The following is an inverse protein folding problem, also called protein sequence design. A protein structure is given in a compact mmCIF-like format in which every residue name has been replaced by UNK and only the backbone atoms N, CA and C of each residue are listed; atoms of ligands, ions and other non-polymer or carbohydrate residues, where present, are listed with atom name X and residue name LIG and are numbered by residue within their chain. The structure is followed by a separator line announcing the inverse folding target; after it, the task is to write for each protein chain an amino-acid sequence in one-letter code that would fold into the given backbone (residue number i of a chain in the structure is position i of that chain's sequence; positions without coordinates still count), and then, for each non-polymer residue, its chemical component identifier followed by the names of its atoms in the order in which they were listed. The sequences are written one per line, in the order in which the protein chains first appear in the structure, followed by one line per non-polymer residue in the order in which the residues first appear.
data_IF_578610198042
#
_entry.id   IF_578610198042
#
_cell.length_a   1.000
_cell.length_b   1.000
_cell.length_c   1.000
_cell.angle_alpha   90.00
_cell.angle_beta   90.00
_cell.angle_gamma   90.00
#
_symmetry.space_group_name_H-M   'P 1'
#
loop_
_entity.id
_entity.type
_entity.pdbx_description
1 polymer ?
#
# COMPACT_ATOMS: atom_id res chain seq x y z
N UNK A 1 49.82 24.97 -11.22
CA UNK A 1 48.74 23.37 -10.56
C UNK A 1 47.22 23.87 -11.04
N UNK A 2 46.64 23.49 -12.17
CA UNK A 2 45.21 23.89 -12.53
C UNK A 2 44.51 22.52 -12.38
N UNK A 3 43.42 23.15 -11.32
CA UNK A 3 42.90 22.17 -11.08
C UNK A 3 41.51 21.39 -12.12
N UNK A 4 41.35 20.12 -12.37
CA UNK A 4 40.91 19.49 -13.56
C UNK A 4 39.56 20.01 -13.35
N UNK A 5 38.22 20.73 -14.11
CA UNK A 5 37.63 21.19 -14.50
C UNK A 5 36.41 19.63 -14.43
N UNK A 6 35.43 19.50 -13.24
CA UNK A 6 34.43 18.68 -13.22
C UNK A 6 33.49 18.45 -14.60
N UNK A 7 33.63 17.01 -14.63
CA UNK A 7 32.63 16.89 -16.51
C UNK A 7 31.74 17.00 -16.32
N UNK A 8 31.24 18.07 -16.86
CA UNK A 8 29.82 18.64 -17.03
C UNK A 8 28.66 17.95 -18.11
N UNK A 9 27.96 16.67 -16.56
CA UNK A 9 27.35 15.88 -17.40
C UNK A 9 25.76 16.41 -17.57
N UNK A 10 25.78 16.93 -19.21
CA UNK A 10 24.27 17.57 -19.64
C UNK A 10 23.30 16.09 -19.53
N UNK A 11 22.67 15.63 -17.94
CA UNK A 11 21.71 15.03 -17.85
C UNK A 11 19.94 15.82 -18.38
N UNK A 12 19.43 15.09 -18.98
CA UNK A 12 18.31 15.78 -19.54
C UNK A 12 17.17 15.65 -18.49
N UNK A 13 16.30 16.51 -17.93
CA UNK A 13 15.06 16.17 -16.85
C UNK A 13 14.47 14.92 -17.37
N UNK A 14 14.40 14.70 -18.43
CA UNK A 14 13.64 12.88 -18.80
C UNK A 14 15.03 11.70 -18.57
N UNK A 15 15.81 12.08 -18.36
CA UNK A 15 16.92 10.96 -17.72
C UNK A 15 16.98 11.08 -16.31
N UNK A 16 16.79 12.17 -15.53
CA UNK A 16 16.73 12.33 -13.67
C UNK A 16 15.61 11.84 -13.42
N UNK A 17 14.19 11.90 -14.37
CA UNK A 17 12.90 11.49 -13.96
C UNK A 17 13.25 10.02 -14.38
N UNK A 18 13.72 9.36 -15.57
CA UNK A 18 13.56 7.79 -15.54
C UNK A 18 14.79 7.45 -14.46
N UNK A 19 15.71 7.92 -13.91
CA UNK A 19 16.99 7.21 -12.49
C UNK A 19 16.07 7.03 -11.30
N UNK A 20 15.43 8.23 -11.48
CA UNK A 20 14.47 8.73 -10.21
C UNK A 20 13.39 7.67 -10.16
N UNK A 21 12.41 7.32 -11.13
CA UNK A 21 11.56 5.81 -11.42
C UNK A 21 11.97 4.53 -10.83
N UNK A 22 13.04 4.27 -11.68
CA UNK A 22 13.99 3.22 -11.26
C UNK A 22 14.16 3.28 -10.16
N UNK A 23 15.20 3.99 -9.41
CA UNK A 23 15.22 3.89 -8.05
C UNK A 23 13.65 3.71 -7.26
N UNK A 24 13.20 3.70 -7.32
CA UNK A 24 11.75 4.21 -6.42
C UNK A 24 11.40 2.81 -6.64
N UNK A 25 11.67 1.92 -7.62
CA UNK A 25 10.92 0.73 -8.29
C UNK A 25 11.88 -0.65 -7.51
N UNK A 26 13.24 -0.16 -7.79
CA UNK A 26 14.23 -0.99 -6.55
C UNK A 26 14.02 -0.83 -5.37
N UNK A 27 13.79 0.26 -4.72
CA UNK A 27 13.65 0.59 -3.15
C UNK A 27 11.95 -0.62 -2.79
N UNK A 28 11.07 -0.55 -3.63
CA UNK A 28 10.24 -0.89 -3.14
C UNK A 28 9.95 -2.32 -3.74
N UNK A 29 10.98 -2.71 -4.29
CA UNK A 29 11.02 -4.44 -4.58
C UNK A 29 9.98 -3.41 -5.95
N UNK A 30 9.87 -4.68 -6.68
CA UNK A 30 8.77 -5.66 -7.90
C UNK A 30 7.57 -5.74 -6.82
N UNK A 31 6.04 -5.04 -7.29
CA UNK A 31 5.02 -5.47 -6.66
C UNK A 31 5.05 -6.96 -6.57
N UNK A 32 5.48 -7.18 -7.48
CA UNK A 32 4.85 -8.74 -7.61
C UNK A 32 6.01 -9.62 -6.33
N UNK A 33 7.45 -9.37 -5.83
CA UNK A 33 8.57 -10.07 -5.47
C UNK A 33 7.85 -9.30 -4.22
N UNK A 34 7.60 -8.78 -3.89
CA UNK A 34 6.59 -7.62 -2.33
C UNK A 34 5.89 -8.99 -1.90
N UNK A 35 4.83 -8.93 -2.96
CA UNK A 35 3.85 -9.67 -2.97
C UNK A 35 4.08 -11.20 -2.84
N UNK A 36 5.11 -11.44 -3.47
CA UNK A 36 5.73 -13.23 -3.75
C UNK A 36 6.02 -13.01 -2.12
N UNK A 37 6.68 -12.31 -1.35
CA UNK A 37 7.63 -12.55 -0.23
C UNK A 37 6.25 -12.29 0.97
N UNK A 38 5.56 -11.82 0.83
CA UNK A 38 4.15 -11.70 1.65
C UNK A 38 3.42 -12.79 1.86
N UNK A 39 3.39 -13.58 0.55
CA UNK A 39 2.70 -15.10 0.52
C UNK A 39 3.45 -16.05 0.52
N UNK A 40 5.23 -15.80 0.78
CA UNK A 40 6.03 -17.06 1.27
C UNK A 40 6.38 -16.56 2.90
N UNK A 41 5.99 -15.60 3.52
CA UNK A 41 5.72 -15.41 4.74
C UNK A 41 4.51 -15.97 5.15
N UNK A 42 3.30 -16.16 4.60
CA UNK A 42 1.94 -16.61 4.76
C UNK A 42 1.69 -18.03 4.41
N UNK A 43 2.93 -18.51 4.04
CA UNK A 43 2.87 -20.02 3.63
C UNK A 43 3.61 -20.42 4.97
N UNK A 44 4.90 -19.61 5.56
CA UNK A 44 5.98 -20.24 6.33
C UNK A 44 4.54 -20.53 7.76
N UNK A 45 3.99 -18.84 8.04
CA UNK A 45 3.31 -19.38 8.84
C UNK A 45 2.21 -20.52 8.96
N UNK A 46 1.56 -20.48 8.46
CA UNK A 46 0.63 -21.98 7.81
C UNK A 46 1.34 -22.98 8.15
N UNK A 47 3.16 -23.24 7.50
CA UNK A 47 3.58 -24.73 7.50
C UNK A 47 3.62 -24.92 8.99
N UNK A 48 4.80 -23.95 9.63
CA UNK A 48 5.17 -23.80 11.17
C UNK A 48 3.89 -24.07 12.07
N UNK A 49 2.69 -23.98 11.96
CA UNK A 49 1.04 -24.17 12.28
C UNK A 49 1.14 -25.57 12.50
N UNK A 50 1.03 -25.84 10.88
CA UNK A 50 0.93 -27.18 10.35
C UNK A 50 2.12 -28.16 10.43
N UNK A 51 3.03 -27.83 10.94
CA UNK A 51 4.24 -28.51 11.99
C UNK A 51 3.98 -28.71 13.15
N UNK A 52 3.53 -27.76 13.85
CA UNK A 52 3.28 -27.98 15.10
C UNK A 52 2.13 -28.70 15.25
N UNK A 53 0.96 -28.90 14.63
CA UNK A 53 -0.21 -29.83 14.60
C UNK A 53 0.47 -31.10 14.34
N UNK A 54 1.02 -32.00 13.10
CA UNK A 54 1.18 -32.67 12.94
C UNK A 54 2.60 -33.58 13.59
N UNK A 55 3.08 -33.08 14.75
CA UNK A 55 3.98 -32.78 15.28
C UNK A 55 3.35 -33.73 16.84
N UNK A 56 2.06 -32.82 17.07
CA UNK A 56 1.26 -33.42 17.99
C UNK A 56 0.24 -34.13 17.81
N UNK A 57 -0.12 -34.52 16.11
CA UNK A 57 -0.88 -35.67 15.61
C UNK A 57 -0.20 -37.02 15.57
N UNK A 58 1.14 -36.63 15.33
CA UNK A 58 2.51 -37.93 15.15
C UNK A 58 2.30 -38.22 16.67
N UNK A 59 2.04 -38.03 17.79
CA UNK A 59 2.26 -38.29 19.26
C UNK A 59 1.09 -38.76 19.49
N UNK A 60 -0.16 -38.97 18.62
CA UNK A 60 -1.20 -39.27 19.09
C UNK A 60 -2.15 -40.37 17.90
N UNK A 61 -1.60 -40.59 16.43
CA UNK A 61 -2.14 -41.30 15.34
C UNK A 61 -0.96 -42.50 15.80
N UNK A 62 -0.75 -43.66 16.88
CA UNK A 62 -1.01 -44.97 16.29
C UNK A 62 -2.43 -45.20 15.99
N UNK A 63 -2.96 -45.58 14.71
CA UNK A 63 -3.97 -45.90 14.24
C UNK A 63 -5.14 -45.03 13.33
N UNK A 64 -5.04 -45.63 12.16
CA UNK A 64 -6.07 -46.01 10.96
C UNK A 64 -7.06 -45.31 10.53
N UNK A 65 -6.40 -43.93 10.69
CA UNK A 65 -7.66 -42.74 9.95
C UNK A 65 -6.76 -42.16 9.03
N UNK A 66 -5.73 -42.41 8.24
CA UNK A 66 -4.91 -41.00 8.01
C UNK A 66 -5.41 -40.62 6.30
N UNK A 67 -6.01 -41.90 5.75
CA UNK A 67 -6.17 -42.00 3.79
C UNK A 67 -8.01 -40.78 3.99
N UNK A 68 -8.60 -41.30 4.71
CA UNK A 68 -10.00 -40.41 4.61
C UNK A 68 -9.38 -38.68 4.71
N UNK A 69 -8.82 -38.43 5.81
CA UNK A 69 -8.46 -37.14 6.54
C UNK A 69 -7.39 -37.02 5.25
N UNK A 70 -6.93 -37.49 4.32
CA UNK A 70 -5.87 -36.81 2.81
C UNK A 70 -7.11 -36.61 2.10
N UNK A 71 -7.91 -37.58 1.49
CA UNK A 71 -8.76 -37.25 0.95
C UNK A 71 -9.77 -36.09 0.65
N UNK A 72 -10.34 -35.67 1.96
CA UNK A 72 -10.68 -34.45 2.51
C UNK A 72 -10.13 -33.32 2.20
N UNK A 73 -9.04 -33.11 2.95
CA UNK A 73 -8.00 -31.90 2.41
C UNK A 73 -7.77 -31.73 1.07
N UNK A 74 -7.42 -32.82 0.33
CA UNK A 74 -7.58 -32.50 -1.30
C UNK A 74 -8.75 -31.81 -1.93
N UNK A 75 -9.80 -32.48 -1.53
CA UNK A 75 -11.54 -32.08 -2.14
C UNK A 75 -11.37 -30.44 -1.83
N UNK A 76 -10.76 -30.00 -0.28
CA UNK A 76 -11.32 -28.87 0.35
C UNK A 76 -10.26 -27.47 -0.53
N UNK A 77 -8.79 -28.08 -0.54
CA UNK A 77 -7.79 -27.61 -0.86
C UNK A 77 -8.45 -27.34 -3.06
N UNK A 78 -9.30 -28.23 -4.07
CA UNK A 78 -9.35 -28.23 -4.97
C UNK A 78 -10.89 -27.36 -4.95
N UNK A 79 -11.78 -27.10 -4.23
CA UNK A 79 -12.65 -26.26 -4.35
C UNK A 79 -12.32 -24.66 -3.40
N UNK A 80 -11.22 -24.41 -2.75
CA UNK A 80 -10.55 -23.12 -2.66
C UNK A 80 -10.28 -22.80 -4.42
N UNK A 81 -9.24 -23.68 -4.77
CA UNK A 81 -8.91 -23.29 -6.24
C UNK A 81 -9.85 -22.88 -7.06
N UNK A 82 -10.78 -23.86 -7.30
CA UNK A 82 -12.11 -23.02 -7.94
C UNK A 82 -12.63 -21.77 -7.60
N UNK A 83 -12.74 -21.58 -6.72
CA UNK A 83 -13.85 -20.49 -6.02
C UNK A 83 -12.25 -19.01 -6.25
N UNK A 84 -11.14 -19.34 -5.80
CA UNK A 84 -10.51 -18.60 -6.27
C UNK A 84 -10.30 -18.26 -7.87
N UNK A 85 -10.70 -18.92 -8.31
CA UNK A 85 -10.84 -18.76 -10.03
C UNK A 85 -12.24 -17.83 -10.49
N UNK A 86 -12.55 -18.07 -10.17
CA UNK A 86 -14.40 -17.71 -10.77
C UNK A 86 -14.36 -16.44 -9.84
N UNK A 87 -13.62 -16.30 -8.55
CA UNK A 87 -13.52 -14.69 -8.06
C UNK A 87 -12.30 -13.71 -9.05
N UNK A 88 -11.31 -14.63 -10.00
CA UNK A 88 -10.26 -14.02 -10.70
C UNK A 88 -11.39 -13.42 -11.89
N UNK A 89 -12.39 -14.46 -12.10
CA UNK A 89 -13.02 -14.26 -13.68
C UNK A 89 -14.08 -13.15 -13.08
N UNK A 90 -14.68 -12.78 -12.07
CA UNK A 90 -15.70 -11.78 -11.66
C UNK A 90 -15.16 -10.41 -11.20
N UNK A 91 -13.81 -10.24 -11.30
CA UNK A 91 -13.23 -9.37 -10.91
C UNK A 91 -12.88 -8.70 -12.62
N UNK A 92 -13.04 -9.36 -14.08
CA UNK A 92 -12.54 -8.74 -14.67
C UNK A 92 -13.85 -8.88 -15.79
N UNK A 93 -15.09 -8.97 -15.15
CA UNK A 93 -16.59 -8.34 -15.56
C UNK A 93 -17.03 -6.89 -14.98
N UNK A 94 -16.60 -6.21 -14.07
CA UNK A 94 -17.04 -5.49 -13.45
C UNK A 94 -16.45 -3.68 -13.61
N UNK A 95 -16.21 -3.65 -14.70
CA UNK A 95 -15.89 -1.45 -14.76
C UNK A 95 -15.04 -0.81 -13.67
N UNK A 96 -15.32 0.08 -14.16
CA UNK A 96 -13.48 1.22 -13.82
C UNK A 96 -13.65 1.64 -12.55
N UNK A 97 -12.87 1.37 -11.67
CA UNK A 97 -12.43 2.13 -10.56
C UNK A 97 -11.50 3.21 -10.53
N UNK A 98 -10.79 4.12 -10.96
CA UNK A 98 -9.58 4.96 -10.79
C UNK A 98 -9.44 6.09 -9.89
N UNK A 99 -10.38 6.12 -9.48
CA UNK A 99 -10.63 7.33 -8.32
C UNK A 99 -10.91 7.13 -6.83
N UNK A 100 -10.01 6.17 -6.93
CA UNK A 100 -9.66 5.94 -5.06
C UNK A 100 -8.49 6.40 -4.60
N UNK A 101 -9.12 7.37 -3.81
CA UNK A 101 -8.35 8.21 -3.19
C UNK A 101 -7.54 7.15 -1.76
N UNK A 102 -6.35 7.24 -1.70
CA UNK A 102 -5.14 6.85 -0.95
C UNK A 102 -5.23 7.46 0.45
N UNK A 103 -5.49 7.46 1.51
CA UNK A 103 -5.41 8.25 3.00
C UNK A 103 -3.77 8.77 3.14
N UNK A 104 -3.49 9.83 3.11
CA UNK A 104 -2.73 11.01 3.08
C UNK A 104 -1.67 10.71 4.23
N UNK A 105 -2.18 10.18 5.71
CA UNK A 105 -1.82 10.17 6.64
C UNK A 105 -0.99 8.34 7.04
N UNK A 106 -2.07 7.54 6.50
CA UNK A 106 -1.42 6.07 6.81
C UNK A 106 -1.01 5.66 5.45
N UNK A 107 -0.98 6.38 4.16
CA UNK A 107 -0.73 5.25 3.30
C UNK A 107 -0.61 4.26 2.65
N UNK A 108 -1.73 3.92 3.46
CA UNK A 108 -2.25 1.87 3.07
C UNK A 108 -3.72 2.07 2.94
N UNK A 109 -4.65 3.05 3.32
CA UNK A 109 -6.40 2.31 3.28
C UNK A 109 -6.71 3.38 2.30
N UNK A 110 -7.82 3.50 1.84
CA UNK A 110 -8.88 4.27 1.15
C UNK A 110 -9.48 5.06 1.76
N UNK A 111 -9.90 6.07 1.39
CA UNK A 111 -10.52 7.49 2.25
C UNK A 111 -12.01 6.71 1.80
N UNK A 112 -12.88 6.82 2.58
CA UNK A 112 -14.69 6.90 2.15
C UNK A 112 -14.97 7.96 2.12
N UNK A 113 -15.10 8.46 1.32
CA UNK A 113 -15.96 10.11 1.57
C UNK A 113 -17.27 9.65 1.04
N UNK A 114 -17.95 10.90 2.40
CA UNK A 114 -19.16 11.20 2.43
C UNK A 114 -19.82 12.70 2.38
N UNK A 115 -21.04 13.06 1.47
CA UNK A 115 -21.08 14.24 1.04
C UNK A 115 -22.12 15.02 2.74
N UNK A 116 -21.89 15.58 3.79
CA UNK A 116 -22.49 16.74 4.45
C UNK A 116 -23.64 17.65 4.19
N UNK A 117 -24.06 17.36 5.44
CA UNK A 117 -25.20 18.56 5.24
C UNK A 117 -24.98 20.06 4.76
N UNK A 118 -23.87 20.26 5.26
CA UNK A 118 -23.03 21.74 5.32
C UNK A 118 -22.38 21.71 3.57
N UNK A 119 -22.45 20.58 2.72
CA UNK A 119 -22.02 20.90 1.45
C UNK A 119 -20.24 20.81 1.75
N UNK A 120 -19.56 20.27 2.59
CA UNK A 120 -18.58 19.65 2.91
C UNK A 120 -18.06 18.21 3.12
N UNK A 121 -17.28 17.95 2.26
CA UNK A 121 -16.95 16.49 1.97
C UNK A 121 -16.43 15.87 3.44
N UNK A 122 -16.92 14.80 3.79
CA UNK A 122 -15.97 14.30 4.94
C UNK A 122 -14.99 12.86 4.53
N UNK A 123 -13.79 12.88 5.20
CA UNK A 123 -13.16 12.10 4.64
C UNK A 123 -13.12 10.75 5.51
N UNK A 124 -12.93 9.60 5.62
CA UNK A 124 -12.71 8.61 6.84
C UNK A 124 -11.39 7.32 6.19
N UNK A 125 -10.80 7.44 7.30
CA UNK A 125 -9.98 5.89 7.36
C UNK A 125 -10.26 5.16 8.03
N UNK A 126 -10.09 3.74 7.54
CA UNK A 126 -9.71 2.66 8.61
C UNK A 126 -8.67 3.17 9.42
N UNK A 127 -7.70 3.54 9.40
CA UNK A 127 -6.70 4.45 10.64
C UNK A 127 -6.72 5.07 11.15
N UNK A 128 -8.09 5.41 11.33
CA UNK A 128 -9.09 6.21 12.70
C UNK A 128 -8.98 7.58 12.18
N UNK A 129 -8.56 8.31 11.43
CA UNK A 129 -8.43 9.66 11.16
C UNK A 129 -10.03 10.23 9.98
N UNK A 130 -10.46 11.00 10.62
CA UNK A 130 -11.90 11.62 9.86
C UNK A 130 -11.04 13.19 9.82
N UNK A 131 -11.20 13.72 8.73
CA UNK A 131 -11.26 15.05 8.49
C UNK A 131 -12.19 15.78 7.33
N UNK A 132 -12.72 17.21 7.67
CA UNK A 132 -13.01 17.91 6.44
C UNK A 132 -12.61 18.33 5.44
N UNK A 133 -13.57 18.62 4.17
CA UNK A 133 -12.17 19.01 2.62
C UNK A 133 -12.92 19.40 1.92
N UNK A 134 -12.55 20.20 0.73
CA UNK A 134 -13.53 20.67 -0.57
C UNK A 134 -13.41 18.74 -1.40
N UNK A 135 -14.06 18.93 -2.88
CA UNK A 135 -13.86 17.92 -3.33
C UNK A 135 -12.77 16.93 -3.86
N UNK A 136 -13.45 15.67 -3.78
CA UNK A 136 -12.18 14.59 -3.79
C UNK A 136 -11.37 15.10 -4.85
N UNK A 137 -11.44 15.28 -6.00
CA UNK A 137 -10.79 15.78 -7.29
C UNK A 137 -9.42 16.87 -6.97
N UNK A 138 -10.21 17.52 -6.22
CA UNK A 138 -9.46 18.94 -5.38
C UNK A 138 -8.37 18.34 -4.55
N UNK A 139 -8.80 17.94 -3.67
CA UNK A 139 -8.29 17.28 -2.56
C UNK A 139 -6.90 16.39 -3.08
N UNK A 140 -7.15 15.47 -3.78
CA UNK A 140 -6.05 14.96 -4.54
C UNK A 140 -5.33 15.63 -5.72
N UNK A 141 -5.22 17.04 -6.22
CA UNK A 141 -4.73 17.97 -6.95
C UNK A 141 -4.03 18.70 -6.00
N UNK A 142 -4.62 19.34 -4.88
CA UNK A 142 -3.53 19.65 -3.45
C UNK A 142 -2.77 18.72 -3.17
N UNK A 143 -3.12 17.87 -2.47
CA UNK A 143 -1.67 16.64 -2.07
C UNK A 143 -0.49 16.26 -2.89
N UNK A 144 -0.81 16.59 -4.25
CA UNK A 144 -0.27 15.95 -5.23
C UNK A 144 0.53 17.73 -5.34
N UNK A 145 -0.03 18.19 -5.43
CA UNK A 145 1.06 20.08 -5.46
C UNK A 145 1.91 20.08 -4.07
N UNK A 146 1.31 19.76 -3.52
CA UNK A 146 2.38 19.99 -1.91
C UNK A 146 3.64 19.01 -1.42
N UNK A 147 2.84 17.96 -2.40
CA UNK A 147 4.00 16.91 -1.82
C UNK A 147 5.11 16.92 -3.24
N UNK A 148 4.74 17.89 -4.59
CA UNK A 148 5.67 18.04 -5.60
C UNK A 148 6.38 19.91 -4.81
N UNK A 149 5.93 20.32 -4.70
CA UNK A 149 6.56 21.75 -3.83
C UNK A 149 7.65 21.35 -2.90
N UNK A 150 6.95 20.32 -1.85
CA UNK A 150 8.55 20.18 -0.89
C UNK A 150 9.69 19.00 -1.45
N UNK A 151 9.12 18.16 -2.47
CA UNK A 151 10.19 16.76 -3.01
C UNK A 151 10.90 17.73 -4.07
N UNK A 152 11.10 19.67 -4.36
CA UNK A 152 11.77 20.25 -4.74
C UNK A 152 13.31 20.69 -4.38
N UNK A 153 12.72 20.32 -3.07
CA UNK A 153 14.32 21.07 -1.80
C UNK A 153 14.64 19.43 -0.60
N UNK A 154 13.72 18.72 -0.67
CA UNK A 154 13.69 17.59 -0.03
C UNK A 154 13.52 16.14 -0.84
N UNK A 155 14.06 15.59 0.15
CA UNK A 155 13.84 13.55 -0.57
C UNK A 155 13.18 12.92 0.14
N UNK A 156 12.84 13.09 1.82
CA UNK A 156 12.23 12.84 2.55
C UNK A 156 10.82 13.16 1.76
N UNK A 157 9.86 11.68 2.40
CA UNK A 157 8.31 11.75 2.69
C UNK A 157 7.82 12.99 3.04
N UNK A 158 6.72 14.12 2.86
CA UNK A 158 5.81 15.01 3.72
C UNK A 158 5.14 13.86 4.14
N UNK A 159 4.76 13.86 5.62
CA UNK A 159 4.10 13.57 6.90
C UNK A 159 2.98 13.98 6.68
N UNK A 160 1.88 13.61 6.28
CA UNK A 160 0.64 14.16 6.69
C UNK A 160 -0.05 13.77 8.03
N UNK A 161 -0.79 14.32 8.76
CA UNK A 161 -1.58 14.03 9.83
C UNK A 161 -2.93 15.26 10.29
N UNK A 162 -3.88 14.79 10.89
CA UNK A 162 -5.42 15.72 11.04
C UNK A 162 -4.67 16.68 12.33
N UNK A 163 -5.14 18.36 12.71
CA UNK A 163 -4.91 19.01 13.50
C UNK A 163 -6.59 18.15 14.49
N UNK A 164 -6.47 18.05 15.63
CA UNK A 164 -7.42 17.35 16.52
C UNK A 164 -8.50 18.44 16.68
N UNK A 165 -7.54 19.83 16.23
CA UNK A 165 -8.70 21.39 16.73
C UNK A 165 -9.39 21.84 15.79
N UNK A 166 -8.62 21.24 14.02
CA UNK A 166 -9.60 22.04 13.25
C UNK A 166 -10.00 21.20 12.20
N UNK A 167 -9.66 19.83 12.36
CA UNK A 167 -9.63 18.41 11.44
C UNK A 167 -9.81 18.70 9.98
N UNK A 168 -8.24 19.32 9.83
CA UNK A 168 -7.84 19.94 8.58
C UNK A 168 -6.46 19.14 8.66
N UNK A 169 -6.09 18.93 7.41
CA UNK A 169 -5.17 18.03 6.90
C UNK A 169 -4.05 19.13 6.98
N UNK A 170 -2.76 18.51 7.71
CA UNK A 170 -1.55 19.74 7.80
C UNK A 170 -0.35 18.30 7.39
N UNK A 171 0.64 18.96 6.45
CA UNK A 171 1.56 18.02 6.25
C UNK A 171 3.09 18.94 6.69
N UNK A 172 3.85 18.07 7.35
CA UNK A 172 4.94 18.25 7.82
C UNK A 172 6.13 17.45 7.51
N UNK A 173 7.64 17.86 7.37
CA UNK A 173 8.02 17.27 7.03
C UNK A 173 9.58 17.12 8.11
N UNK A 174 9.91 15.95 8.75
CA UNK A 174 11.11 15.74 9.70
C UNK A 174 12.32 15.91 9.41
N UNK A 175 12.55 16.53 8.38
CA UNK A 175 13.75 16.93 7.68
C UNK A 175 14.45 18.00 7.27
N UNK A 176 13.38 18.77 7.18
CA UNK A 176 13.17 20.39 7.21
C UNK A 176 12.49 21.44 7.44
N UNK A 177 11.99 22.75 7.75
CA UNK A 177 10.87 23.18 8.40
C UNK A 177 10.11 23.52 7.27
N UNK A 178 9.56 22.70 6.62
CA UNK A 178 8.80 22.22 5.37
C UNK A 178 7.25 22.14 6.37
N UNK A 179 6.50 23.16 6.20
CA UNK A 179 4.87 22.52 6.50
C UNK A 179 4.15 23.77 5.58
N UNK A 180 2.67 22.57 5.64
CA UNK A 180 1.38 23.16 5.12
C UNK A 180 0.05 22.73 5.81
N UNK A 181 -0.83 23.56 5.31
CA UNK A 181 -2.11 23.05 5.68
C UNK A 181 -3.21 23.16 4.66
N UNK A 182 -3.73 22.42 4.58
CA UNK A 182 -4.47 21.76 3.63
C UNK A 182 -5.95 22.69 4.16
#
# INVERSE_FOLDING_TARGET
MECPTNPICKTTIEQKLKAQKAAKLYRLGSPKLRDLLREKCRIRFKEARRNSHDRMRAINEEGEDQEEIYNEFIEEINKWFAEQQEEEENYFEGGPKMNALICPVCQKGTLVVYLNKDSRYNYRCRCGISFFDKDPEILRSLLAVEIDKHEQFCSKPLIFFVDPLMQQLEGICEACDYFSCL
#
